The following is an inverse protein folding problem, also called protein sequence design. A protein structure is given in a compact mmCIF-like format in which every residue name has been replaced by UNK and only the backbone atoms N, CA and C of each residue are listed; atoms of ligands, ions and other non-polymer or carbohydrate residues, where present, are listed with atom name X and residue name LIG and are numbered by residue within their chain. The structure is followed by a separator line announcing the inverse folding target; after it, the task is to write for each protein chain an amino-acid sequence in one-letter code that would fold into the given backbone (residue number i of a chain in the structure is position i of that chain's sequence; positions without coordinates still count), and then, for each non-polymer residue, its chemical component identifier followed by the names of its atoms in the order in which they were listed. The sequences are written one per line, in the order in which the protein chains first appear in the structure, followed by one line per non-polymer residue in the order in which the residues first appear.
data_IF_014429457498
#
_entry.id   IF_014429457498
#
_cell.length_a   1.000
_cell.length_b   1.000
_cell.length_c   1.000
_cell.angle_alpha   90.00
_cell.angle_beta   90.00
_cell.angle_gamma   90.00
#
_symmetry.space_group_name_H-M   'P 1'
#
loop_
_entity.id
_entity.type
_entity.pdbx_description
1 polymer ?
#
# COMPACT_ATOMS: atom_id res chain seq x y z
N UNK A 1 7.51 21.60 20.02
CA UNK A 1 8.93 21.08 20.03
C UNK A 1 8.43 20.47 18.76
N UNK A 2 9.50 21.29 17.93
CA UNK A 2 9.42 20.18 16.40
C UNK A 2 9.94 19.27 16.20
N UNK A 3 9.24 18.06 15.83
CA UNK A 3 9.45 16.77 15.61
C UNK A 3 10.90 17.15 14.40
N UNK A 4 11.81 16.65 14.16
CA UNK A 4 12.71 16.27 14.08
C UNK A 4 12.08 15.69 12.32
N UNK A 5 10.91 15.07 12.06
CA UNK A 5 10.54 14.11 10.87
C UNK A 5 9.37 14.68 11.08
N UNK A 6 8.92 16.41 10.50
CA UNK A 6 8.39 17.23 9.43
C UNK A 6 8.88 16.57 8.31
N UNK A 7 7.74 15.83 7.79
CA UNK A 7 8.01 15.42 6.28
C UNK A 7 7.92 13.99 6.34
N UNK A 8 7.70 13.39 7.15
CA UNK A 8 7.89 11.76 7.03
C UNK A 8 6.33 11.91 6.63
N UNK A 9 5.06 12.60 7.40
CA UNK A 9 4.16 12.61 6.08
C UNK A 9 3.30 12.53 5.25
N UNK A 10 4.68 13.67 4.55
CA UNK A 10 4.51 13.45 2.77
C UNK A 10 5.49 13.12 1.72
N UNK A 11 6.38 12.16 2.79
CA UNK A 11 7.36 11.03 2.07
C UNK A 11 6.43 9.35 1.67
N UNK A 12 6.83 9.82 0.16
CA UNK A 12 6.61 8.24 0.06
C UNK A 12 7.29 6.92 0.40
N UNK A 13 8.47 7.16 0.60
CA UNK A 13 9.74 5.85 1.03
C UNK A 13 10.18 6.73 2.23
N UNK A 14 10.65 5.81 2.88
CA UNK A 14 11.58 5.90 4.30
C UNK A 14 12.65 5.54 4.67
N UNK A 15 13.90 6.15 4.49
CA UNK A 15 15.43 4.90 4.90
C UNK A 15 15.09 5.77 6.47
N UNK A 16 15.73 4.37 7.56
CA UNK A 16 16.26 4.85 8.29
C UNK A 16 17.49 3.77 8.50
N UNK A 17 18.30 4.58 8.55
CA UNK A 17 20.16 3.62 8.77
C UNK A 17 20.70 3.72 9.62
N UNK A 18 20.77 3.52 10.66
CA UNK A 18 21.51 3.72 12.02
C UNK A 18 21.44 2.13 12.93
N UNK A 19 21.34 2.84 14.47
CA UNK A 19 21.23 1.94 15.29
C UNK A 19 19.38 1.97 15.34
N UNK A 20 19.28 0.65 16.28
CA UNK A 20 17.50 0.61 16.37
C UNK A 20 17.50 -0.30 17.34
N UNK A 21 16.47 -0.66 18.18
CA UNK A 21 16.31 -1.30 19.43
C UNK A 21 14.50 -1.77 18.96
N UNK A 22 14.35 -2.93 19.35
CA UNK A 22 12.87 -3.45 19.85
C UNK A 22 11.44 -2.34 19.20
N UNK A 23 11.64 -1.21 19.91
CA UNK A 23 10.91 -0.30 20.10
C UNK A 23 11.16 1.09 19.36
N UNK A 24 12.51 1.31 18.82
CA UNK A 24 12.75 2.50 18.56
C UNK A 24 13.51 2.25 17.53
N UNK A 25 14.12 3.71 17.00
CA UNK A 25 15.13 4.14 16.32
C UNK A 25 16.20 4.62 17.26
N UNK A 26 17.38 4.92 17.19
CA UNK A 26 18.15 5.35 17.89
C UNK A 26 18.51 6.76 18.01
N UNK A 27 19.05 7.20 16.29
CA UNK A 27 19.48 8.38 16.22
C UNK A 27 19.03 8.51 14.83
N UNK A 28 18.17 9.55 14.54
CA UNK A 28 17.26 10.10 15.19
C UNK A 28 16.66 9.63 16.30
N UNK A 29 16.08 9.59 17.61
CA UNK A 29 15.31 8.60 18.33
C UNK A 29 14.30 8.86 17.62
N UNK A 30 13.37 8.35 17.48
CA UNK A 30 11.98 7.69 17.10
C UNK A 30 11.28 6.43 17.65
N UNK A 31 10.21 6.58 18.39
CA UNK A 31 9.64 5.65 19.28
C UNK A 31 8.20 4.75 19.12
N UNK A 32 7.89 3.95 19.22
CA UNK A 32 6.47 3.54 19.06
C UNK A 32 6.05 4.77 19.79
N UNK A 33 5.63 5.13 20.24
CA UNK A 33 5.03 6.61 21.45
C UNK A 33 4.74 7.75 19.97
N UNK A 34 5.88 7.58 19.47
CA UNK A 34 5.56 8.86 18.37
C UNK A 34 5.49 8.81 16.63
N UNK A 35 5.17 6.92 17.04
CA UNK A 35 4.28 6.31 15.67
C UNK A 35 2.99 6.40 15.72
N UNK A 36 2.45 6.03 16.94
CA UNK A 36 1.10 6.43 17.49
C UNK A 36 0.45 7.54 17.37
N UNK A 37 1.34 8.63 17.38
CA UNK A 37 0.84 10.11 17.12
C UNK A 37 0.72 10.24 16.10
N UNK A 38 1.33 9.48 15.02
CA UNK A 38 1.26 9.84 13.56
C UNK A 38 -0.86 9.76 13.30
N UNK A 39 -0.59 11.12 12.01
CA UNK A 39 -2.02 10.85 11.61
C UNK A 39 -2.04 11.18 10.04
N UNK A 40 -1.11 10.17 9.62
CA UNK A 40 -0.87 10.12 7.63
C UNK A 40 -1.05 9.12 7.30
N UNK A 41 -2.73 8.62 7.69
CA UNK A 41 -3.36 7.60 7.27
C UNK A 41 -4.20 7.48 5.78
N UNK A 42 -3.96 8.81 5.09
CA UNK A 42 -4.44 9.36 3.93
C UNK A 42 -2.91 8.97 3.18
N UNK A 43 -1.66 8.88 3.48
CA UNK A 43 -0.79 9.26 2.74
C UNK A 43 0.56 8.31 3.84
N UNK A 44 0.82 6.74 3.63
CA UNK A 44 1.50 5.79 3.90
C UNK A 44 2.45 5.55 2.85
N UNK A 45 3.83 6.01 4.13
CA UNK A 45 4.77 5.64 3.29
C UNK A 45 5.45 3.68 3.42
N UNK A 46 6.51 4.00 2.68
CA UNK A 46 7.10 2.32 2.73
C UNK A 46 7.91 2.91 3.14
N UNK A 47 8.42 1.80 4.34
CA UNK A 47 9.59 1.69 5.45
C UNK A 47 10.70 1.08 5.09
N UNK A 48 11.88 1.64 5.18
CA UNK A 48 13.04 0.64 4.78
C UNK A 48 14.10 0.86 5.75
N UNK A 49 14.04 -0.09 7.36
CA UNK A 49 14.50 0.40 8.51
C UNK A 49 15.31 -0.92 8.54
N UNK A 50 16.76 -0.23 8.24
CA UNK A 50 17.74 -1.00 8.11
C UNK A 50 18.90 -1.22 9.70
N UNK A 51 18.16 -1.25 10.41
CA UNK A 51 18.77 -1.49 11.50
C UNK A 51 18.37 -2.71 12.53
N UNK A 52 18.74 -2.82 13.89
CA UNK A 52 18.69 -3.87 14.70
C UNK A 52 16.99 -3.96 15.17
N UNK A 53 16.93 -5.00 15.22
CA UNK A 53 15.90 -5.24 16.19
C UNK A 53 13.95 -5.17 16.08
N UNK A 54 14.17 -3.92 15.31
CA UNK A 54 12.54 -3.46 14.61
C UNK A 54 11.68 -3.92 14.40
N UNK A 55 11.97 -5.22 13.78
CA UNK A 55 11.70 -6.35 13.06
C UNK A 55 10.95 -7.63 14.07
N UNK A 56 11.45 -6.89 15.43
CA UNK A 56 10.99 -8.74 16.36
C UNK A 56 9.75 -9.08 16.06
N UNK A 57 9.55 -10.42 16.35
CA UNK A 57 8.18 -10.53 16.62
C UNK A 57 8.71 -11.31 17.81
N UNK A 58 7.12 -11.74 18.27
CA UNK A 58 7.00 -12.28 19.70
C UNK A 58 7.40 -12.09 20.86
N UNK A 59 8.11 -10.39 20.97
CA UNK A 59 8.68 -9.94 22.25
C UNK A 59 7.30 -9.39 23.49
N UNK A 60 7.19 -9.40 24.35
CA UNK A 60 6.49 -8.66 25.54
C UNK A 60 5.47 -7.51 25.08
N UNK A 61 6.68 -6.82 24.59
CA UNK A 61 5.97 -5.06 23.72
C UNK A 61 6.25 -4.48 22.23
N UNK A 62 5.26 -4.03 21.96
CA UNK A 62 4.74 -4.16 20.63
C UNK A 62 6.29 -3.51 19.66
N UNK A 63 6.54 -4.41 18.60
CA UNK A 63 7.73 -3.85 18.06
C UNK A 63 7.85 -2.69 17.22
N UNK A 64 8.43 -1.89 16.74
CA UNK A 64 8.57 -0.57 15.79
C UNK A 64 7.30 -1.14 14.76
N UNK A 65 8.01 -2.68 14.07
CA UNK A 65 7.44 -2.60 12.95
C UNK A 65 5.39 -2.91 13.00
N UNK A 66 5.74 -3.68 14.11
CA UNK A 66 4.15 -4.09 14.30
C UNK A 66 2.88 -2.67 14.67
N UNK A 67 3.71 -1.75 14.90
CA UNK A 67 3.22 -0.33 15.72
C UNK A 67 3.16 0.21 14.22
N UNK A 68 3.92 0.57 13.54
CA UNK A 68 4.22 1.47 11.76
C UNK A 68 2.42 0.71 11.14
N UNK A 69 2.38 -0.81 11.37
CA UNK A 69 1.51 -1.63 10.59
C UNK A 69 0.52 -1.62 11.57
N UNK A 70 -0.13 -1.58 12.66
CA UNK A 70 -1.30 -1.76 13.22
C UNK A 70 -1.73 -0.57 13.69
N UNK A 71 -0.57 0.56 13.43
CA UNK A 71 -1.68 1.98 13.39
C UNK A 71 -2.73 2.76 12.95
N UNK A 72 -4.14 2.69 13.77
CA UNK A 72 -5.27 3.41 12.66
C UNK A 72 -5.33 4.57 12.61
N UNK A 73 -4.86 5.06 12.74
CA UNK A 73 -4.88 6.66 12.29
C UNK A 73 -3.47 6.87 11.40
N UNK A 74 -2.67 5.98 11.09
CA UNK A 74 -1.24 6.43 10.36
C UNK A 74 -0.20 5.31 10.28
N UNK A 75 0.81 5.31 10.56
CA UNK A 75 1.76 4.80 10.29
C UNK A 75 2.70 3.98 8.91
N UNK A 76 2.77 2.71 8.27
CA UNK A 76 3.26 2.64 6.93
C UNK A 76 1.93 1.69 6.31
N UNK A 77 2.56 1.97 5.29
CA UNK A 77 1.90 0.71 4.24
C UNK A 77 2.53 -0.65 4.49
N UNK A 78 3.85 -0.50 4.43
CA UNK A 78 4.42 -1.76 4.44
C UNK A 78 6.39 -1.48 4.97
N UNK A 79 7.14 -2.24 5.56
CA UNK A 79 8.27 -2.07 6.43
C UNK A 79 9.32 -3.28 6.13
N UNK A 80 10.36 -2.98 5.15
CA UNK A 80 11.52 -3.90 5.22
C UNK A 80 12.21 -3.33 7.09
N UNK A 81 12.47 -4.79 7.44
CA UNK A 81 12.89 -4.62 8.87
C UNK A 81 13.76 -5.67 9.68
N UNK A 82 14.80 -6.03 10.25
CA UNK A 82 15.37 -7.22 10.97
C UNK A 82 14.78 -7.31 12.34
N UNK A 83 14.87 -8.70 12.17
CA UNK A 83 13.83 -9.53 13.19
C UNK A 83 15.40 -9.85 14.43
N UNK A 84 16.44 -9.74 14.60
CA UNK A 84 17.40 -9.70 15.30
C UNK A 84 18.22 -8.55 15.01
N UNK A 85 19.45 -9.17 15.97
CA UNK A 85 21.11 -7.78 15.69
C UNK A 85 21.71 -7.62 14.22
N UNK A 86 21.41 -6.87 13.75
CA UNK A 86 21.54 -6.49 12.05
C UNK A 86 23.33 -6.07 11.73
N UNK A 87 23.49 -6.46 10.86
CA UNK A 87 25.89 -6.73 10.65
C UNK A 87 25.80 -4.79 9.44
N UNK A 88 26.00 -4.17 10.08
CA UNK A 88 26.34 -2.44 9.36
C UNK A 88 27.21 -2.83 7.92
N UNK A 89 28.32 -3.21 7.73
CA UNK A 89 28.61 -3.43 5.99
C UNK A 89 27.43 -4.26 5.26
N UNK A 90 26.91 -5.38 6.10
CA UNK A 90 25.49 -5.59 5.54
C UNK A 90 24.98 -5.08 5.17
N UNK A 91 24.32 -4.25 6.06
CA UNK A 91 23.00 -3.38 5.71
C UNK A 91 23.14 -2.66 4.43
N UNK A 92 24.21 -2.11 4.46
CA UNK A 92 25.16 -1.00 3.36
C UNK A 92 24.73 -1.44 2.12
N UNK A 93 25.20 -2.63 2.08
CA UNK A 93 25.03 -3.59 0.90
C UNK A 93 23.63 -4.01 0.42
N UNK A 94 23.08 -4.34 1.12
CA UNK A 94 21.50 -4.24 1.50
C UNK A 94 20.58 -3.54 0.80
N UNK A 95 20.91 -1.97 1.65
CA UNK A 95 20.60 -0.81 1.43
C UNK A 95 20.79 -0.17 -0.23
N UNK A 96 22.07 -0.17 -0.82
CA UNK A 96 22.62 0.60 -2.02
C UNK A 96 21.82 -0.70 -3.18
N UNK A 97 21.57 -1.80 -3.10
CA UNK A 97 21.17 -2.70 -3.78
C UNK A 97 19.44 -2.82 -4.00
N UNK A 98 18.79 -2.02 -3.02
CA UNK A 98 17.39 -2.02 -3.12
C UNK A 98 17.24 -0.70 -3.71
N UNK A 99 17.87 0.42 -3.69
CA UNK A 99 18.19 1.64 -4.14
C UNK A 99 18.56 1.36 -5.68
N UNK A 100 19.29 0.67 -5.98
CA UNK A 100 19.46 0.17 -7.31
C UNK A 100 18.71 -0.60 -8.07
N UNK A 101 17.94 -1.16 -7.27
CA UNK A 101 16.59 -1.52 -8.34
C UNK A 101 15.56 -0.74 -8.27
N UNK A 102 15.35 0.09 -6.94
CA UNK A 102 14.21 1.15 -7.32
C UNK A 102 14.72 2.14 -8.77
N UNK A 103 15.92 2.70 -8.63
CA UNK A 103 16.61 3.96 -9.36
C UNK A 103 18.08 3.45 -10.10
N UNK A 104 17.44 2.75 -10.65
CA UNK A 104 18.56 1.85 -12.00
C UNK A 104 19.01 2.76 -12.71
N UNK A 105 18.75 3.83 -12.70
CA UNK A 105 19.15 5.11 -13.99
C UNK A 105 19.82 6.17 -13.48
N UNK A 106 20.00 6.03 -11.73
CA UNK A 106 20.78 7.33 -11.09
C UNK A 106 22.28 7.02 -11.52
N UNK A 107 22.93 8.19 -11.51
CA UNK A 107 24.49 7.75 -11.53
C UNK A 107 24.72 7.99 -10.04
N UNK A 108 25.00 7.32 -9.04
CA UNK A 108 25.10 6.33 -8.01
C UNK A 108 26.37 7.80 -7.83
N UNK A 109 26.67 7.60 -7.22
CA UNK A 109 27.99 8.38 -6.51
C UNK A 109 29.36 7.12 -6.32
N UNK A 110 30.53 7.94 -7.94
CA UNK A 110 31.38 6.40 -7.77
C UNK A 110 31.91 5.83 -7.10
N UNK A 111 31.95 6.25 -5.56
CA UNK A 111 32.31 5.67 -4.36
C UNK A 111 31.66 3.96 -4.00
N UNK A 112 29.70 4.34 -4.72
CA UNK A 112 29.48 2.79 -4.40
C UNK A 112 29.25 2.14 -5.53
N UNK A 113 29.93 3.03 -6.72
CA UNK A 113 29.74 1.70 -7.80
C UNK A 113 30.63 0.29 -7.84
N UNK A 114 29.73 -0.72 -7.60
CA UNK A 114 30.22 -1.57 -7.44
C UNK A 114 30.02 -2.45 -8.87
N UNK A 115 30.87 -3.40 -9.26
CA UNK A 115 30.93 -3.78 -10.45
C UNK A 115 30.09 -5.29 -10.24
N UNK A 116 29.92 -5.87 -9.26
CA UNK A 116 28.91 -6.43 -8.81
C UNK A 116 27.37 -6.08 -9.04
N UNK A 117 26.88 -4.76 -9.37
CA UNK A 117 25.60 -4.73 -9.67
C UNK A 117 25.07 -4.96 -11.27
N UNK A 118 25.14 -6.02 -10.82
CA UNK A 118 24.15 -7.01 -12.55
C UNK A 118 22.95 -6.17 -12.49
N UNK A 119 23.39 -5.59 -13.78
CA UNK A 119 21.67 -5.01 -14.22
C UNK A 119 20.91 -5.82 -14.88
N UNK A 120 20.72 -7.18 -14.49
CA UNK A 120 20.53 -8.31 -15.31
C UNK A 120 18.93 -8.52 -14.91
N UNK A 121 18.15 -8.72 -13.25
CA UNK A 121 17.22 -8.81 -12.59
C UNK A 121 16.03 -8.15 -13.02
N UNK A 122 16.09 -7.06 -12.95
CA UNK A 122 15.38 -6.06 -13.25
C UNK A 122 15.96 -5.44 -14.89
N UNK A 123 16.38 -5.93 -15.96
CA UNK A 123 16.70 -5.41 -17.03
C UNK A 123 17.13 -4.39 -17.68
N UNK A 124 17.82 -3.43 -16.50
CA UNK A 124 17.87 -2.26 -16.58
C UNK A 124 16.25 -1.48 -16.21
N UNK A 125 15.40 -2.02 -15.90
CA UNK A 125 14.01 -1.35 -15.07
C UNK A 125 13.73 -1.09 -13.70
N UNK A 126 13.26 0.07 -13.56
CA UNK A 126 12.70 0.07 -11.89
C UNK A 126 12.24 -1.41 -11.56
N UNK A 127 12.43 -1.89 -10.29
CA UNK A 127 11.45 -2.24 -9.39
C UNK A 127 10.79 -1.36 -8.63
N UNK A 128 9.43 -1.95 -9.17
CA UNK A 128 7.86 -1.54 -7.92
C UNK A 128 7.71 -2.02 -6.93
N UNK A 129 7.62 -3.27 -6.85
CA UNK A 129 7.25 -4.33 -5.81
C UNK A 129 7.77 -4.48 -4.40
N UNK A 130 7.65 -4.21 -3.27
CA UNK A 130 8.37 -4.41 -2.38
C UNK A 130 9.01 -5.46 -1.92
N UNK A 131 8.54 -6.80 -2.27
CA UNK A 131 9.16 -8.08 -2.42
C UNK A 131 10.56 -7.69 -3.17
N UNK A 132 9.93 -7.87 -4.67
CA UNK A 132 11.13 -7.82 -5.63
C UNK A 132 11.91 -6.97 -5.50
N UNK A 133 12.44 -5.66 -4.84
CA UNK A 133 13.00 -4.93 -4.08
C UNK A 133 13.83 -5.12 -3.43
N UNK A 134 13.03 -5.63 -2.27
CA UNK A 134 13.82 -6.80 -0.61
C UNK A 134 15.02 -8.07 -1.32
N UNK A 135 13.71 -8.76 -2.28
CA UNK A 135 14.45 -9.71 -3.12
C UNK A 135 16.41 -9.38 -3.55
N UNK A 136 16.12 -8.29 -4.95
CA UNK A 136 17.26 -7.83 -5.33
C UNK A 136 18.71 -7.91 -3.86
N UNK A 137 18.17 -6.89 -2.89
CA UNK A 137 18.91 -6.53 -2.10
C UNK A 137 19.58 -7.73 -1.25
N UNK A 138 18.96 -8.59 -1.10
CA UNK A 138 19.28 -10.06 -0.74
C UNK A 138 20.44 -10.59 -1.63
N UNK A 139 19.77 -10.89 -2.63
CA UNK A 139 20.95 -11.23 -3.84
C UNK A 139 22.02 -10.56 -3.93
N UNK A 140 21.98 -9.59 -3.72
CA UNK A 140 23.04 -8.76 -3.99
C UNK A 140 24.58 -9.56 -2.69
N UNK A 141 23.92 -9.22 -1.50
CA UNK A 141 24.77 -10.48 -0.37
C UNK A 141 24.92 -11.62 -0.61
N UNK A 142 24.32 -12.56 -1.21
CA UNK A 142 24.70 -13.77 -1.35
C UNK A 142 25.73 -13.49 -2.86
N UNK A 143 25.61 -12.83 -3.59
CA UNK A 143 26.21 -12.71 -4.69
C UNK A 143 27.60 -11.89 -4.14
N UNK A 144 28.14 -11.71 -3.31
CA UNK A 144 28.94 -10.97 -2.89
C UNK A 144 29.94 -11.53 -1.90
N UNK A 145 29.29 -12.06 -1.37
CA UNK A 145 30.22 -12.87 -0.19
C UNK A 145 29.89 -14.40 -0.05
N UNK A 146 28.70 -15.29 -0.71
CA UNK A 146 29.15 -16.13 -1.31
C UNK A 146 27.17 -16.45 -0.30
N UNK A 147 27.07 -17.50 -1.44
CA UNK A 147 24.99 -18.03 -0.63
C UNK A 147 25.53 -19.36 0.51
N UNK A 148 26.61 -19.80 0.83
CA UNK A 148 26.69 -21.10 1.68
C UNK A 148 27.34 -21.33 2.04
N UNK A 149 28.61 -19.97 2.24
CA UNK A 149 29.93 -20.30 2.72
C UNK A 149 29.95 -19.24 3.74
N UNK A 150 29.59 -18.41 3.33
CA UNK A 150 29.84 -17.05 4.46
C UNK A 150 28.53 -16.70 5.50
N UNK A 151 28.53 -17.06 6.92
CA UNK A 151 27.49 -17.48 7.78
C UNK A 151 27.08 -15.82 8.00
N UNK A 152 27.69 -14.73 8.21
CA UNK A 152 26.93 -13.84 8.37
C UNK A 152 26.20 -12.96 7.24
N UNK A 153 26.69 -13.20 6.18
CA UNK A 153 25.84 -12.98 4.65
C UNK A 153 24.91 -14.18 4.59
N UNK A 154 24.46 -15.53 5.44
CA UNK A 154 23.29 -16.15 5.61
C UNK A 154 22.43 -15.31 6.82
N UNK A 155 23.15 -15.28 7.71
CA UNK A 155 22.37 -14.58 8.92
C UNK A 155 21.72 -13.28 8.58
N UNK A 156 22.59 -12.49 7.62
CA UNK A 156 22.16 -11.19 7.23
C UNK A 156 20.74 -11.40 5.98
N UNK A 157 20.75 -12.12 5.37
CA UNK A 157 19.58 -12.82 4.64
C UNK A 157 18.29 -12.97 5.12
N UNK A 158 18.64 -13.97 6.49
CA UNK A 158 17.49 -15.00 6.86
C UNK A 158 17.14 -13.41 7.73
N UNK A 159 17.44 -12.51 8.23
CA UNK A 159 17.14 -11.55 9.34
C UNK A 159 16.53 -10.50 8.73
N UNK A 160 16.53 -9.90 7.55
CA UNK A 160 15.64 -8.76 6.82
C UNK A 160 14.09 -9.97 6.85
N UNK A 161 13.02 -9.39 7.44
CA UNK A 161 11.66 -9.71 6.34
C UNK A 161 11.13 -8.36 5.97
N UNK A 162 9.87 -8.40 4.57
CA UNK A 162 9.04 -7.64 4.47
C UNK A 162 7.58 -7.82 5.17
N UNK A 163 7.86 -6.90 6.13
CA UNK A 163 6.13 -6.89 6.97
C UNK A 163 4.98 -6.07 6.02
N UNK A 164 4.02 -6.44 5.96
CA UNK A 164 2.99 -6.05 4.62
C UNK A 164 2.51 -6.73 3.56
N UNK A 165 2.34 -5.90 2.60
CA UNK A 165 1.91 -7.12 1.26
C UNK A 165 3.16 -6.76 0.49
N UNK A 166 3.89 -7.90 -0.26
CA UNK A 166 5.76 -8.07 -1.03
C UNK A 166 5.25 -7.71 -2.56
N UNK A 167 3.59 -7.68 -2.65
CA UNK A 167 3.64 -7.15 -4.18
C UNK A 167 2.79 -5.80 -3.94
N UNK A 168 3.04 -4.85 -2.97
CA UNK A 168 2.72 -3.61 -2.80
C UNK A 168 3.58 -3.02 -3.82
N UNK A 169 3.37 -1.96 -4.78
CA UNK A 169 3.65 -1.19 -5.45
C UNK A 169 4.70 -0.09 -4.29
N UNK A 170 5.60 0.50 -4.07
CA UNK A 170 6.62 1.32 -4.05
C UNK A 170 6.21 2.79 -4.91
N UNK A 171 5.72 3.50 -4.86
CA UNK A 171 5.91 4.75 -5.99
C UNK A 171 7.22 5.31 -5.31
N UNK A 172 7.74 5.59 -6.74
CA UNK A 172 9.43 5.88 -6.59
C UNK A 172 9.54 7.69 -6.81
N UNK A 173 8.21 8.18 -7.47
CA UNK A 173 8.04 9.47 -7.64
C UNK A 173 6.26 9.46 -7.76
N UNK A 174 5.93 10.98 -7.53
CA UNK A 174 4.43 10.80 -7.37
C UNK A 174 3.76 10.14 -8.38
N UNK A 175 2.52 9.46 -7.80
CA UNK A 175 2.06 8.35 -8.63
C UNK A 175 1.44 9.41 -9.61
N UNK A 176 1.05 8.93 -10.69
CA UNK A 176 0.27 10.12 -11.78
C UNK A 176 -1.66 9.27 -11.54
N UNK A 177 -2.02 9.71 -12.22
CA UNK A 177 -3.77 9.04 -12.54
C UNK A 177 -3.98 9.18 -13.74
N UNK A 178 -4.93 7.56 -13.78
CA UNK A 178 -5.38 7.82 -15.46
C UNK A 178 -6.17 8.61 -16.06
N UNK A 179 -5.69 9.03 -16.84
CA UNK A 179 -6.87 9.82 -17.87
C UNK A 179 -7.39 8.91 -19.04
N UNK A 180 -8.27 9.33 -19.39
CA UNK A 180 -9.58 9.25 -20.42
C UNK A 180 -9.24 7.56 -20.37
N UNK A 181 -10.07 6.93 -19.66
CA UNK A 181 -10.32 5.72 -19.41
C UNK A 181 -11.43 5.85 -19.78
N UNK A 182 -11.75 4.52 -21.08
CA UNK A 182 -13.54 4.59 -21.52
C UNK A 182 -13.85 3.68 -20.87
N UNK A 183 -15.02 3.55 -20.03
CA UNK A 183 -15.32 1.88 -19.45
C UNK A 183 -17.38 2.04 -20.54
N UNK A 184 -17.53 0.85 -21.30
CA UNK A 184 -18.85 0.62 -21.27
C UNK A 184 -19.26 -0.49 -21.08
N UNK A 185 -20.84 -0.25 -20.72
CA UNK A 185 -21.98 -1.07 -19.89
C UNK A 185 -22.70 -1.54 -20.68
N UNK A 186 -22.84 -2.02 -21.28
CA UNK A 186 -24.16 -2.64 -22.43
C UNK A 186 -24.16 -4.01 -22.19
N UNK A 187 -23.65 -4.86 -23.02
CA UNK A 187 -23.63 -6.58 -22.92
C UNK A 187 -22.95 -6.99 -22.58
N UNK A 188 -21.52 -5.84 -22.50
CA UNK A 188 -21.03 -6.50 -22.06
C UNK A 188 -19.79 -5.55 -21.05
N UNK A 189 -19.28 -5.69 -20.08
CA UNK A 189 -17.97 -4.42 -19.94
C UNK A 189 -16.93 -4.36 -20.33
N UNK A 190 -16.59 -3.25 -21.21
CA UNK A 190 -15.08 -2.85 -22.51
C UNK A 190 -14.58 -2.20 -21.61
N UNK A 191 -12.99 -1.82 -21.62
CA UNK A 191 -12.59 -0.55 -21.01
C UNK A 191 -11.79 -0.42 -22.27
N UNK A 192 -11.63 1.01 -23.01
CA UNK A 192 -10.40 1.69 -23.60
C UNK A 192 -9.64 2.61 -23.02
N UNK A 193 -8.32 2.45 -23.05
CA UNK A 193 -7.32 3.10 -22.48
C UNK A 193 -6.72 3.80 -23.50
N UNK A 194 -5.84 5.41 -24.21
CA UNK A 194 -5.46 6.09 -25.09
C UNK A 194 -4.56 4.91 -25.84
N UNK A 195 -4.42 5.79 -26.95
CA UNK A 195 -3.53 5.12 -27.71
C UNK A 195 -2.32 4.92 -26.75
N UNK A 196 -1.36 4.12 -27.24
CA UNK A 196 0.24 4.08 -26.81
C UNK A 196 0.02 3.62 -24.92
N UNK A 197 -0.87 3.42 -24.52
CA UNK A 197 -0.95 2.96 -23.21
C UNK A 197 -1.31 1.67 -22.80
N UNK A 198 -0.28 1.35 -22.37
CA UNK A 198 -0.33 -0.48 -21.84
C UNK A 198 -0.87 0.00 -20.27
N UNK A 199 -1.64 -1.29 -19.63
CA UNK A 199 -2.15 -1.32 -18.73
C UNK A 199 -2.40 -2.52 -18.40
N UNK A 200 -2.74 -3.23 -17.21
CA UNK A 200 -3.26 -4.46 -16.79
C UNK A 200 -4.98 -3.83 -16.53
N UNK A 201 -5.42 -4.12 -17.08
CA UNK A 201 -6.95 -4.56 -17.21
C UNK A 201 -7.94 -5.80 -16.18
N UNK A 202 -8.28 -5.44 -15.04
CA UNK A 202 -8.89 -6.22 -14.43
C UNK A 202 -11.11 -6.11 -14.79
N UNK A 203 -10.95 -7.55 -14.44
CA UNK A 203 -12.69 -7.58 -14.37
C UNK A 203 -13.19 -8.23 -13.45
N UNK A 204 -13.79 -8.05 -11.96
CA UNK A 204 -14.02 -8.98 -11.23
C UNK A 204 -15.79 -9.06 -11.26
N UNK A 205 -16.23 -10.20 -11.89
CA UNK A 205 -17.90 -10.57 -11.69
C UNK A 205 -18.49 -10.82 -10.11
N UNK A 206 -18.69 -10.21 -9.09
CA UNK A 206 -18.97 -10.68 -8.04
C UNK A 206 -19.90 -11.74 -7.81
N UNK A 207 -21.01 -12.10 -8.68
CA UNK A 207 -22.14 -13.22 -8.84
C UNK A 207 -21.12 -14.25 -9.39
N UNK A 208 -20.56 -14.09 -10.28
CA UNK A 208 -19.53 -15.90 -10.51
C UNK A 208 -18.70 -15.83 -9.11
N UNK A 209 -17.90 -15.07 -8.55
CA UNK A 209 -16.50 -15.06 -7.87
C UNK A 209 -15.47 -15.14 -9.26
N UNK A 210 -15.32 -14.68 -9.78
CA UNK A 210 -14.44 -14.39 -11.31
C UNK A 210 -13.70 -13.60 -11.68
N UNK A 211 -12.35 -13.55 -11.35
CA UNK A 211 -11.35 -12.33 -12.14
C UNK A 211 -10.82 -12.95 -13.23
N UNK A 212 -11.25 -11.87 -14.05
CA UNK A 212 -10.23 -11.85 -15.49
C UNK A 212 -9.36 -10.42 -15.58
N UNK A 213 -7.75 -10.94 -15.97
CA UNK A 213 -7.29 -9.89 -16.10
C UNK A 213 -6.23 -10.40 -17.88
N UNK A 214 -6.51 -8.60 -18.32
CA UNK A 214 -5.56 -8.82 -19.62
C UNK A 214 -4.36 -7.26 -19.24
N UNK A 215 -3.47 -7.66 -20.44
CA UNK A 215 -2.51 -6.50 -20.34
C UNK A 215 -2.61 -6.06 -21.71
N UNK A 216 -2.75 -4.64 -21.70
CA UNK A 216 -3.20 -3.99 -23.14
C UNK A 216 -3.55 -2.98 -22.79
N UNK A 217 -3.90 -1.86 -23.88
CA UNK A 217 -4.77 -0.91 -24.03
C UNK A 217 -6.57 -0.89 -23.83
N UNK A 218 -7.24 -1.94 -24.26
CA UNK A 218 -8.27 -2.70 -24.50
C UNK A 218 -8.59 -4.23 -24.42
N UNK A 219 -9.43 -3.98 -23.24
CA UNK A 219 -10.40 -5.27 -22.92
C UNK A 219 -11.59 -5.28 -22.97
N UNK A 220 -12.29 -6.29 -22.50
CA UNK A 220 -13.96 -6.49 -22.74
C UNK A 220 -13.84 -8.20 -22.33
N UNK A 221 -15.35 -7.87 -21.03
CA UNK A 221 -15.57 -8.93 -20.38
C UNK A 221 -16.79 -9.29 -20.73
N UNK A 222 -17.52 -10.62 -21.01
CA UNK A 222 -19.27 -10.57 -21.20
C UNK A 222 -19.35 -11.25 -20.16
N UNK A 223 -20.58 -10.25 -20.02
CA UNK A 223 -21.57 -11.09 -18.41
C UNK A 223 -23.03 -10.71 -18.60
N UNK A 224 -24.25 -11.29 -18.74
CA UNK A 224 -25.16 -10.64 -18.22
C UNK A 224 -25.93 -9.67 -17.43
N UNK A 225 -24.78 -9.39 -16.36
CA UNK A 225 -24.87 -8.25 -15.55
C UNK A 225 -23.92 -7.59 -15.77
N UNK A 226 -23.77 -6.43 -16.02
CA UNK A 226 -22.35 -5.88 -16.55
C UNK A 226 -21.94 -4.93 -15.47
N UNK A 227 -22.94 -3.97 -14.53
CA UNK A 227 -22.98 -3.70 -13.61
C UNK A 227 -22.83 -3.91 -12.11
N UNK A 228 -22.75 -5.27 -12.17
CA UNK A 228 -22.36 -6.02 -11.27
C UNK A 228 -20.75 -6.43 -11.39
N UNK A 229 -20.28 -5.39 -12.42
CA UNK A 229 -18.37 -6.06 -12.61
C UNK A 229 -17.61 -4.99 -12.06
N UNK A 230 -16.76 -5.21 -11.10
CA UNK A 230 -15.54 -3.89 -10.88
C UNK A 230 -14.52 -4.15 -11.76
N UNK A 231 -14.49 -3.37 -12.56
CA UNK A 231 -13.26 -2.53 -13.34
C UNK A 231 -11.58 -2.12 -12.68
N UNK A 232 -10.40 -2.90 -12.84
CA UNK A 232 -9.42 -2.02 -11.83
C UNK A 232 -8.23 -1.98 -13.21
N UNK A 233 -8.23 -0.62 -13.26
CA UNK A 233 -6.98 -0.56 -14.25
C UNK A 233 -5.61 -0.19 -13.39
N UNK A 234 -4.59 -0.99 -13.59
CA UNK A 234 -3.45 -0.59 -12.96
C UNK A 234 -2.01 -0.61 -14.29
N UNK A 235 -1.28 0.21 -13.52
CA UNK A 235 0.20 0.31 -14.38
C UNK A 235 1.23 0.97 -13.41
N UNK A 236 2.32 0.59 -13.91
CA UNK A 236 3.83 1.07 -12.77
C UNK A 236 3.83 2.76 -13.03
N UNK A 237 4.15 3.02 -12.05
CA UNK A 237 3.59 4.76 -11.83
C UNK A 237 2.59 5.15 -11.64
N UNK A 238 1.43 4.72 -11.64
CA UNK A 238 -0.28 5.41 -11.24
C UNK A 238 -0.76 4.85 -10.29
N UNK A 239 -1.39 5.51 -9.92
CA UNK A 239 -2.16 4.82 -8.69
C UNK A 239 -3.44 4.30 -9.56
N UNK A 240 -4.22 2.94 -8.57
CA UNK A 240 -5.32 1.90 -9.21
C UNK A 240 -6.21 2.72 -9.73
N UNK A 241 -6.67 2.61 -10.87
CA UNK A 241 -8.04 3.07 -11.31
C UNK A 241 -9.10 1.91 -10.84
N UNK A 242 -10.11 2.29 -10.36
CA UNK A 242 -11.48 1.58 -9.91
C UNK A 242 -12.37 2.00 -10.46
N UNK A 243 -13.01 1.49 -11.12
CA UNK A 243 -14.53 1.17 -11.46
C UNK A 243 -15.39 0.48 -10.78
N UNK A 244 -16.30 0.99 -9.83
CA UNK A 244 -17.44 0.04 -9.49
C UNK A 244 -18.73 0.20 -10.19
N UNK A 245 -19.31 -1.24 -11.07
CA UNK A 245 -20.77 -0.96 -11.45
C UNK A 245 -22.00 -0.26 -10.52
N UNK A 246 -22.55 0.29 -11.37
CA UNK A 246 -23.97 0.56 -10.43
C UNK A 246 -24.21 -0.03 -9.55
N UNK A 247 -24.81 -1.41 -9.58
CA UNK A 247 -25.19 -3.00 -9.08
C UNK A 247 -24.17 -3.31 -7.83
N UNK A 248 -23.43 -2.83 -8.13
CA UNK A 248 -22.20 -3.41 -6.67
C UNK A 248 -22.68 -2.07 -5.30
N UNK A 249 -23.47 -2.61 -4.69
CA UNK A 249 -24.27 -1.83 -3.68
C UNK A 249 -23.74 -2.52 -1.87
N UNK A 250 -23.24 -1.50 -1.58
CA UNK A 250 -22.63 -1.45 -0.23
C UNK A 250 -23.91 -0.73 1.04
N UNK A 251 -24.09 -1.25 2.36
CA UNK A 251 -25.45 -1.38 2.99
C UNK A 251 -24.28 -1.09 4.43
N UNK A 252 -25.08 0.36 4.87
CA UNK A 252 -24.11 0.67 6.11
C UNK A 252 -25.56 0.35 7.07
N UNK A 253 -26.20 -0.40 8.02
CA UNK A 253 -27.10 -0.30 8.50
C UNK A 253 -27.02 -1.08 9.82
N UNK A 254 -27.43 -0.50 10.84
CA UNK A 254 -27.45 -0.60 12.66
C UNK A 254 -25.84 -0.85 13.10
N UNK A 255 -25.00 0.36 12.48
CA UNK A 255 -23.80 0.61 12.76
C UNK A 255 -23.51 1.76 13.88
N UNK A 256 -22.75 1.74 14.80
CA UNK A 256 -21.89 3.35 14.91
C UNK A 256 -20.54 3.07 14.19
N UNK A 257 -20.18 4.01 13.48
CA UNK A 257 -19.10 4.73 13.02
C UNK A 257 -17.95 5.52 13.62
N UNK A 258 -17.18 4.81 13.90
CA UNK A 258 -16.21 5.97 14.78
C UNK A 258 -14.83 6.03 13.97
N UNK A 259 -14.22 7.46 14.37
CA UNK A 259 -12.99 7.22 13.79
C UNK A 259 -13.21 7.83 11.93
N UNK A 260 -11.97 7.34 12.08
CA UNK A 260 -11.68 7.17 9.98
C UNK A 260 -11.91 6.45 9.37
N UNK A 261 -12.74 6.62 8.78
CA UNK A 261 -13.86 4.88 7.83
C UNK A 261 -13.78 5.81 6.13
N UNK A 262 -13.60 5.18 5.27
CA UNK A 262 -13.75 5.33 3.85
C UNK A 262 -14.69 4.05 3.26
N UNK A 263 -15.68 4.37 2.61
CA UNK A 263 -16.44 3.16 2.17
C UNK A 263 -16.66 3.62 0.35
N UNK A 264 -16.29 2.53 -0.39
CA UNK A 264 -15.95 3.13 -1.32
C UNK A 264 -16.92 1.80 -2.66
N UNK A 265 -17.41 1.65 -3.45
CA UNK A 265 -18.90 1.21 -4.20
C UNK A 265 -19.27 1.54 -5.19
N UNK A 266 -20.09 1.16 -6.12
CA UNK A 266 -21.08 1.51 -7.19
C UNK A 266 -22.46 2.46 -6.45
N UNK A 267 -22.67 2.04 -5.26
CA UNK A 267 -24.21 2.27 -4.60
C UNK A 267 -23.64 2.03 -3.38
N UNK A 268 -23.89 3.18 -2.45
CA UNK A 268 -23.85 3.34 -0.94
C UNK A 268 -25.38 3.48 -0.72
N UNK A 269 -25.81 2.63 0.32
CA UNK A 269 -26.88 2.91 1.17
C UNK A 269 -27.10 2.74 2.79
N UNK A 270 -27.06 4.00 3.60
CA UNK A 270 -27.15 4.25 4.44
C UNK A 270 -28.49 4.76 5.39
N UNK A 271 -29.21 3.58 6.35
CA UNK A 271 -29.99 3.79 7.02
C UNK A 271 -30.71 3.23 7.90
N UNK A 272 -31.44 2.66 8.56
CA UNK A 272 -31.76 1.81 9.50
C UNK A 272 -32.81 0.55 8.88
N UNK A 273 -33.04 0.80 8.02
CA UNK A 273 -33.62 -0.65 7.08
C UNK A 273 -33.56 -0.72 5.52
N UNK A 274 -32.15 -0.39 5.17
CA UNK A 274 -31.50 -0.52 4.05
C UNK A 274 -31.43 -1.52 3.16
N UNK A 275 -31.65 -2.80 3.72
CA UNK A 275 -30.80 -3.74 3.03
C UNK A 275 -32.02 -5.19 4.36
N UNK A 276 -32.12 -6.27 3.84
CA UNK A 276 -33.00 -7.59 4.78
C UNK A 276 -31.51 -7.82 5.35
N UNK A 277 -30.51 -8.13 4.55
CA UNK A 277 -29.03 -9.15 5.16
C UNK A 277 -28.45 -8.88 6.36
N UNK A 278 -28.91 -7.51 6.81
CA UNK A 278 -28.45 -7.25 8.15
C UNK A 278 -29.81 -6.49 9.29
N UNK A 279 -29.80 -6.81 10.54
CA UNK A 279 -30.31 -6.49 11.57
C UNK A 279 -31.01 -4.72 11.19
N UNK A 280 -32.44 -4.49 11.20
CA UNK A 280 -32.83 -3.29 11.39
C UNK A 280 -31.75 -2.65 12.76
N UNK A 281 -31.50 -1.27 12.35
CA UNK A 281 -31.02 -0.39 13.20
C UNK A 281 -30.66 1.24 12.87
N UNK A 282 -30.25 1.78 13.41
CA UNK A 282 -30.28 3.08 13.14
C UNK A 282 -28.58 3.02 12.84
N UNK A 283 -27.89 4.68 12.01
CA UNK A 283 -26.69 4.56 11.54
C UNK A 283 -26.13 5.50 12.45
N UNK A 284 -25.10 5.56 12.80
CA UNK A 284 -24.48 7.26 13.99
C UNK A 284 -23.19 6.99 13.18
N UNK A 285 -22.77 8.33 12.48
CA UNK A 285 -21.41 8.64 12.52
C UNK A 285 -20.76 9.74 13.84
N UNK A 286 -19.92 9.26 14.05
CA UNK A 286 -19.20 10.47 15.28
C UNK A 286 -18.13 10.39 15.56
N UNK A 287 -17.48 11.32 15.87
CA UNK A 287 -15.78 11.54 16.17
C UNK A 287 -14.87 11.22 14.95
N UNK A 288 -14.98 11.57 14.56
CA UNK A 288 -13.52 11.32 13.17
C UNK A 288 -14.44 11.32 11.79
N UNK A 289 -13.43 11.34 10.57
CA UNK A 289 -13.34 11.49 9.52
C UNK A 289 -14.51 10.20 8.70
N UNK A 290 -15.25 10.71 8.25
CA UNK A 290 -16.42 9.72 7.25
C UNK A 290 -15.86 9.93 5.42
N UNK A 291 -15.62 9.10 4.50
CA UNK A 291 -15.79 9.92 3.81
C UNK A 291 -16.71 8.54 2.86
N UNK A 292 -17.90 8.65 1.97
CA UNK A 292 -18.44 8.01 1.15
C UNK A 292 -18.15 8.01 -0.58
N UNK A 293 -17.78 7.31 -1.34
CA UNK A 293 -16.88 7.45 -2.23
C UNK A 293 -18.13 6.76 -3.44
N UNK A 294 -19.18 7.25 -4.06
CA UNK A 294 -19.87 6.09 -4.98
C UNK A 294 -20.49 7.08 -6.12
N UNK A 295 -21.08 6.21 -6.91
CA UNK A 295 -21.40 6.50 -8.51
C UNK A 295 -22.96 7.24 -7.68
N UNK A 296 -23.92 6.37 -6.89
CA UNK A 296 -24.81 7.16 -6.00
C UNK A 296 -24.39 6.42 -4.04
N UNK A 297 -25.00 7.77 -3.58
CA UNK A 297 -25.17 7.62 -2.22
C UNK A 297 -26.45 7.85 -1.89
N UNK A 298 -27.10 6.89 -0.94
CA UNK A 298 -28.60 7.02 -0.60
C UNK A 298 -28.35 7.58 0.78
N UNK A 299 -28.60 8.40 1.87
CA UNK A 299 -29.04 8.79 3.23
C UNK A 299 -30.86 8.76 3.40
N UNK A 300 -30.79 7.59 4.50
CA UNK A 300 -32.41 7.24 4.72
C UNK A 300 -32.33 7.35 6.08
N UNK A 301 -33.94 7.07 6.45
CA UNK A 301 -34.25 7.17 7.45
C UNK A 301 -33.78 6.62 8.75
N UNK A 302 -33.24 7.09 9.75
CA UNK A 302 -32.15 6.48 10.81
C UNK A 302 -30.68 6.69 10.59
N UNK A 303 -30.48 7.47 9.99
CA UNK A 303 -29.00 7.97 9.39
C UNK A 303 -28.80 9.32 10.34
N UNK A 304 -27.62 9.13 11.47
CA UNK A 304 -27.16 10.60 12.07
C UNK A 304 -25.63 10.63 11.91
N UNK A 305 -25.62 12.06 11.75
CA UNK A 305 -24.14 12.82 11.57
C UNK A 305 -23.76 13.30 12.35
N UNK A 306 -23.23 13.20 13.93
CA UNK A 306 -23.41 13.74 14.72
C UNK A 306 -22.12 15.16 14.60
N UNK A 307 -22.06 16.25 15.47
CA UNK A 307 -21.71 17.58 15.05
C UNK A 307 -19.77 17.35 15.63
N UNK A 308 -19.32 17.58 15.13
CA UNK A 308 -17.51 17.27 15.30
C UNK A 308 -17.15 16.19 13.90
N UNK A 309 -18.02 15.26 13.12
CA UNK A 309 -17.79 14.47 12.69
C UNK A 309 -17.69 15.31 11.14
N UNK A 310 -16.57 14.94 10.58
CA UNK A 310 -15.91 15.88 8.95
C UNK A 310 -16.77 14.44 8.50
N UNK A 311 -17.70 15.01 8.02
CA UNK A 311 -18.46 13.65 6.73
C UNK A 311 -18.73 14.52 5.18
N UNK A 312 -17.99 13.61 4.67
CA UNK A 312 -18.35 13.90 2.71
C UNK A 312 -18.51 12.93 2.22
N UNK A 313 -19.28 13.38 1.09
CA UNK A 313 -19.27 12.46 0.12
C UNK A 313 -18.89 12.54 -1.36
N UNK A 314 -18.21 11.99 -1.91
CA UNK A 314 -17.66 12.16 -3.27
C UNK A 314 -18.23 11.25 -4.53
N UNK A 315 -18.75 11.96 -5.37
CA UNK A 315 -19.40 11.03 -6.67
C UNK A 315 -18.15 11.08 -7.91
N UNK A 316 -18.51 9.71 -8.47
CA UNK A 316 -17.02 9.54 -9.68
C UNK A 316 -17.79 9.21 -10.97
#
# INVERSE_FOLDING_TARGET
MDSPFYGLADSNNILHRDHGDITEWSDPQYTVADIKSLCNSGNLPIVFSLNCLTGTLGHSSESFSEAFLRHSNGGCAGIIAATGKSLSGYNDEFAIEMFNAMYPYEPMNPQFKNPLSNPSIGGGRPLYKLGEIMDQGLARIGNRYGDRTHLKAQYTRELFHCFGDPTMMVYLERPKTFSDIHISRSNSVSVNLPEGKIARISFYDKTKNDVLSFIGNYAAYSTADPENVIVSVTADGHLPYLDYGENNVDYIQNETVVGMRSYTSGTIKVGNNVTKNKTPGDVVFKNGTVVLKAKNVELNSGTTIEVGTDFSITTY
#
